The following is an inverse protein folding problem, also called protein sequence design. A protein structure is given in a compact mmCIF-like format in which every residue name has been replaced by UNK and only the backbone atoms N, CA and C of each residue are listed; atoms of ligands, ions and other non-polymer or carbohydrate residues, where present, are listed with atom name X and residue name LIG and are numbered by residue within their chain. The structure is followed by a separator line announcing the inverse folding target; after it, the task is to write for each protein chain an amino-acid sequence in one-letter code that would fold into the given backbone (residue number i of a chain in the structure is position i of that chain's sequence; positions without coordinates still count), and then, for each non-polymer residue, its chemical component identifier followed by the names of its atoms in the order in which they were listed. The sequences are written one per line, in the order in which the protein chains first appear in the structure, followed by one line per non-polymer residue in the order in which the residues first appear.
data_IF_124860739285
#
_entry.id   IF_124860739285
#
_cell.length_a   1.000
_cell.length_b   1.000
_cell.length_c   1.000
_cell.angle_alpha   90.00
_cell.angle_beta   90.00
_cell.angle_gamma   90.00
#
_symmetry.space_group_name_H-M   'P 1'
#
loop_
_entity.id
_entity.type
_entity.pdbx_description
1 polymer ?
#
# COMPACT_ATOMS: atom_id res chain seq x y z
N UNK A 1 -24.16 12.43 -19.80
CA UNK A 1 -22.33 12.96 -20.35
C UNK A 1 -21.63 11.78 -20.58
N UNK A 2 -21.60 11.93 -21.59
CA UNK A 2 -20.41 10.71 -22.60
C UNK A 2 -18.58 10.93 -22.28
N UNK A 3 -18.57 9.42 -21.82
CA UNK A 3 -17.02 9.63 -21.57
C UNK A 3 -15.99 10.29 -22.72
N UNK A 4 -16.49 9.85 -23.72
CA UNK A 4 -15.89 10.95 -25.15
C UNK A 4 -15.70 12.32 -24.70
N UNK A 5 -16.62 12.65 -24.13
CA UNK A 5 -16.23 14.19 -23.90
C UNK A 5 -15.25 14.67 -22.69
N UNK A 6 -15.00 13.75 -21.85
CA UNK A 6 -14.33 13.88 -20.85
C UNK A 6 -13.06 13.75 -21.06
N UNK A 7 -12.49 13.12 -21.73
CA UNK A 7 -11.54 12.36 -22.66
C UNK A 7 -10.67 13.70 -23.45
N UNK A 8 -11.49 14.12 -24.32
CA UNK A 8 -11.27 15.60 -25.48
C UNK A 8 -10.80 16.70 -24.42
N UNK A 9 -11.49 16.79 -23.46
CA UNK A 9 -11.22 18.13 -22.50
C UNK A 9 -10.33 17.73 -21.41
N UNK A 10 -9.84 16.46 -21.04
CA UNK A 10 -8.40 16.23 -20.59
C UNK A 10 -7.45 16.60 -21.43
N UNK A 11 -7.53 16.48 -22.80
CA UNK A 11 -6.57 16.51 -23.49
C UNK A 11 -6.04 17.79 -24.74
N UNK A 12 -7.41 18.44 -24.56
CA UNK A 12 -7.36 19.62 -25.11
C UNK A 12 -6.38 20.59 -23.58
N UNK A 13 -6.14 20.30 -22.12
CA UNK A 13 -6.04 20.76 -21.28
C UNK A 13 -4.38 20.54 -21.40
N UNK A 14 -3.57 19.35 -21.71
CA UNK A 14 -2.73 18.75 -21.77
C UNK A 14 -1.97 19.30 -22.83
N UNK A 15 -2.28 19.68 -23.88
CA UNK A 15 -1.94 20.48 -25.21
C UNK A 15 -1.54 21.79 -24.89
N UNK A 16 -2.44 22.75 -23.84
CA UNK A 16 -2.05 23.57 -23.74
C UNK A 16 -1.37 24.13 -22.72
N UNK A 17 -0.86 22.76 -21.56
CA UNK A 17 -0.01 23.13 -20.32
C UNK A 17 1.39 23.10 -21.45
N UNK A 18 1.45 21.91 -22.35
CA UNK A 18 2.84 21.81 -23.17
C UNK A 18 3.06 22.70 -23.95
N UNK A 19 2.09 23.36 -24.51
CA UNK A 19 2.63 24.59 -25.27
C UNK A 19 3.36 25.77 -24.74
N UNK A 20 3.10 26.21 -23.33
CA UNK A 20 3.50 26.83 -22.30
C UNK A 20 5.05 26.86 -22.15
N UNK A 21 5.54 25.14 -21.92
CA UNK A 21 7.04 24.45 -22.22
C UNK A 21 7.74 25.09 -23.67
N UNK A 22 9.04 25.58 -23.14
CA UNK A 22 10.18 25.60 -24.21
C UNK A 22 11.09 24.53 -24.75
N UNK A 23 11.44 24.47 -25.52
CA UNK A 23 11.74 23.43 -26.49
C UNK A 23 12.68 22.66 -25.70
N UNK A 24 13.65 23.31 -24.77
CA UNK A 24 14.21 22.67 -23.69
C UNK A 24 13.50 21.80 -22.97
N UNK A 25 12.80 22.18 -21.96
CA UNK A 25 12.09 21.47 -21.61
C UNK A 25 11.27 20.12 -22.26
N UNK A 26 10.52 20.67 -22.90
CA UNK A 26 9.63 19.38 -23.95
C UNK A 26 10.59 18.42 -24.45
N UNK A 27 11.93 18.91 -24.71
CA UNK A 27 13.25 17.52 -25.27
C UNK A 27 13.69 17.19 -24.19
N UNK A 28 13.69 17.43 -22.56
CA UNK A 28 13.67 17.12 -21.43
C UNK A 28 13.04 15.64 -20.76
N UNK A 29 11.72 16.03 -20.90
CA UNK A 29 10.49 15.24 -20.79
C UNK A 29 10.67 14.16 -21.70
N UNK A 30 11.08 14.58 -22.90
CA UNK A 30 10.78 13.02 -23.81
C UNK A 30 12.18 12.21 -23.54
N UNK A 31 13.23 12.79 -23.09
CA UNK A 31 14.45 11.86 -22.84
C UNK A 31 14.60 10.91 -22.09
N UNK A 32 13.65 11.89 -20.89
CA UNK A 32 13.32 10.60 -19.56
C UNK A 32 12.31 9.87 -19.82
N UNK A 33 11.83 10.19 -20.87
CA UNK A 33 10.29 8.98 -21.64
C UNK A 33 11.31 7.86 -22.60
N UNK A 34 12.78 8.28 -22.89
CA UNK A 34 13.44 7.03 -24.01
C UNK A 34 12.27 7.96 -24.89
N UNK A 35 11.49 9.02 -25.25
CA UNK A 35 11.41 9.11 -26.90
C UNK A 35 11.86 10.12 -27.87
N UNK A 36 12.29 10.25 -29.05
CA UNK A 36 12.80 10.88 -30.06
C UNK A 36 12.55 12.32 -29.46
N UNK A 37 13.77 12.86 -29.68
CA UNK A 37 14.05 14.32 -29.32
C UNK A 37 13.95 15.20 -30.93
N UNK A 38 13.59 14.71 -31.75
CA UNK A 38 13.75 14.96 -33.23
C UNK A 38 12.56 15.80 -33.09
N UNK A 39 12.70 17.17 -34.12
CA UNK A 39 11.12 17.67 -34.96
C UNK A 39 11.34 18.96 -34.49
N UNK A 40 10.17 19.81 -34.93
CA UNK A 40 9.63 21.22 -34.12
C UNK A 40 8.81 20.81 -32.58
N UNK A 41 9.08 22.14 -32.69
CA UNK A 41 7.73 21.93 -30.65
C UNK A 41 6.33 21.51 -30.95
N UNK A 42 6.01 21.74 -31.90
CA UNK A 42 4.64 20.81 -32.17
C UNK A 42 4.51 19.19 -32.34
N UNK A 43 5.64 18.59 -33.14
CA UNK A 43 6.13 17.32 -33.10
C UNK A 43 6.75 16.99 -31.61
N UNK A 44 7.49 17.36 -30.75
CA UNK A 44 7.43 17.07 -29.38
C UNK A 44 6.17 17.20 -28.33
N UNK A 45 5.44 17.98 -28.69
CA UNK A 45 4.15 17.85 -27.91
C UNK A 45 3.34 16.54 -28.28
N UNK A 46 2.77 16.43 -29.76
CA UNK A 46 2.13 15.59 -30.22
C UNK A 46 2.73 13.98 -29.51
N UNK A 47 4.07 14.34 -29.54
CA UNK A 47 4.84 13.09 -28.88
C UNK A 47 4.60 12.55 -27.68
N UNK A 48 4.53 13.76 -26.59
CA UNK A 48 4.22 13.85 -25.26
C UNK A 48 2.87 13.25 -25.29
N UNK A 49 2.31 13.50 -25.74
CA UNK A 49 0.50 13.32 -25.84
C UNK A 49 0.03 12.07 -26.11
N UNK A 50 0.43 11.56 -27.35
CA UNK A 50 0.51 10.15 -27.93
C UNK A 50 1.15 9.14 -26.77
N UNK A 51 2.61 8.96 -26.48
CA UNK A 51 2.85 8.61 -24.91
C UNK A 51 1.71 8.68 -23.75
N UNK A 52 1.55 10.03 -23.28
CA UNK A 52 0.52 9.64 -22.53
C UNK A 52 -0.74 8.98 -22.74
N UNK A 53 -1.12 9.11 -24.00
CA UNK A 53 -2.29 8.55 -24.36
C UNK A 53 -2.43 6.82 -24.41
N UNK A 54 -0.81 6.34 -24.99
CA UNK A 54 -0.37 4.92 -25.05
C UNK A 54 -0.11 4.31 -23.03
N UNK A 55 0.18 5.33 -22.50
CA UNK A 55 0.30 4.78 -21.24
C UNK A 55 -0.96 4.99 -20.43
N UNK A 56 -1.94 5.40 -20.93
CA UNK A 56 -3.38 5.46 -19.95
C UNK A 56 -3.61 4.55 -20.71
N UNK A 57 -3.82 3.63 -21.77
CA UNK A 57 -4.43 2.46 -22.39
C UNK A 57 -3.63 1.52 -21.71
N UNK A 58 -2.38 1.51 -21.78
CA UNK A 58 -1.60 0.29 -21.31
C UNK A 58 -1.53 0.01 -19.93
N UNK A 59 -1.23 1.47 -18.83
CA UNK A 59 -0.50 1.81 -17.43
C UNK A 59 -1.73 0.78 -16.71
N UNK A 60 -3.23 0.33 -17.25
CA UNK A 60 -3.76 -0.71 -16.33
C UNK A 60 -3.09 -2.49 -16.46
N UNK A 61 -2.62 -2.56 -17.78
CA UNK A 61 -2.37 -3.74 -17.85
C UNK A 61 -0.99 -4.25 -16.92
N UNK A 62 0.22 -3.59 -16.63
CA UNK A 62 1.20 -3.72 -16.44
C UNK A 62 1.52 -3.30 -15.06
N UNK A 63 0.85 -2.40 -14.30
CA UNK A 63 0.51 -1.94 -13.05
C UNK A 63 -0.79 -2.80 -12.18
N UNK A 64 -1.60 -3.31 -13.35
CA UNK A 64 -2.80 -4.69 -12.39
C UNK A 64 -1.97 -5.88 -12.73
N UNK A 65 -0.93 -6.08 -13.77
CA UNK A 65 -0.40 -7.57 -13.88
C UNK A 65 0.92 -7.72 -12.62
N UNK A 66 1.57 -6.41 -12.38
CA UNK A 66 2.75 -6.29 -11.65
C UNK A 66 1.79 -6.25 -10.03
N UNK A 67 0.42 -6.13 -9.70
CA UNK A 67 -0.47 -6.00 -8.41
C UNK A 67 -0.92 -7.58 -8.18
N UNK A 68 -1.35 -8.17 -9.93
CA UNK A 68 -1.30 -9.46 -10.03
C UNK A 68 -0.37 -10.79 -9.38
N UNK A 69 0.75 -10.43 -9.75
CA UNK A 69 1.89 -10.91 -9.34
C UNK A 69 2.64 -10.79 -8.29
N UNK A 70 2.13 -9.35 -7.25
CA UNK A 70 2.27 -9.24 -6.02
C UNK A 70 1.21 -9.79 -5.37
N UNK A 71 -0.21 -10.34 -5.50
CA UNK A 71 -0.79 -11.08 -4.78
C UNK A 71 -0.80 -12.16 -5.22
N UNK A 72 0.16 -12.74 -6.22
CA UNK A 72 0.29 -14.29 -6.23
C UNK A 72 1.63 -14.73 -5.69
N UNK A 73 2.61 -13.46 -5.15
CA UNK A 73 3.90 -14.02 -4.98
C UNK A 73 3.99 -13.57 -3.79
N UNK A 74 2.84 -12.96 -2.71
CA UNK A 74 2.69 -12.59 -1.17
C UNK A 74 2.38 -13.94 -1.07
N UNK A 75 2.66 -15.46 -1.38
CA UNK A 75 2.92 -16.37 0.06
C UNK A 75 4.38 -16.17 0.66
N UNK A 76 5.03 -15.22 0.44
CA UNK A 76 5.67 -14.46 2.25
C UNK A 76 4.94 -14.97 3.32
N UNK A 77 5.18 -15.88 3.68
CA UNK A 77 4.75 -16.23 4.73
C UNK A 77 4.54 -15.02 5.86
N UNK A 78 3.92 -14.39 6.07
CA UNK A 78 4.04 -13.44 7.26
C UNK A 78 4.24 -14.69 8.49
N UNK A 79 6.00 -14.80 8.65
CA UNK A 79 5.95 -15.01 9.66
C UNK A 79 6.07 -14.54 11.57
N UNK A 80 4.91 -13.98 11.69
CA UNK A 80 3.92 -13.62 12.40
C UNK A 80 3.65 -15.07 13.15
N UNK A 81 4.68 -15.39 13.95
CA UNK A 81 3.89 -17.00 14.35
C UNK A 81 2.48 -15.94 14.93
N UNK A 82 1.69 -16.32 14.63
CA UNK A 82 0.18 -16.47 15.40
C UNK A 82 0.34 -17.49 16.13
N UNK A 83 0.33 -17.77 17.40
CA UNK A 83 0.18 -18.57 17.89
C UNK A 83 -0.55 -19.57 17.77
N UNK A 84 -0.55 -20.83 17.67
CA UNK A 84 -1.50 -21.49 17.24
C UNK A 84 -2.57 -21.74 18.32
N UNK A 85 -4.00 -22.14 17.91
CA UNK A 85 -4.61 -21.57 19.36
C UNK A 85 -4.25 -22.99 19.68
N UNK A 86 -3.97 -23.74 19.93
CA UNK A 86 -3.73 -24.34 21.33
C UNK A 86 -2.99 -24.21 21.88
N UNK A 87 -1.71 -23.40 21.76
CA UNK A 87 -1.09 -23.13 22.50
C UNK A 87 -1.52 -21.63 23.13
N UNK A 88 -2.41 -20.75 22.51
CA UNK A 88 -3.03 -20.00 23.32
C UNK A 88 -3.89 -20.15 24.40
N UNK A 89 -4.80 -21.24 23.81
CA UNK A 89 -5.60 -22.22 24.91
C UNK A 89 -5.01 -22.53 26.25
N UNK A 90 -3.63 -23.31 25.91
CA UNK A 90 -2.74 -23.73 27.24
C UNK A 90 -2.53 -23.08 28.11
N UNK A 91 -1.88 -21.52 27.73
CA UNK A 91 -1.18 -20.37 28.27
C UNK A 91 -2.80 -19.68 29.04
N UNK A 92 -3.90 -19.90 28.31
CA UNK A 92 -5.29 -19.32 28.78
C UNK A 92 -5.76 -20.28 30.63
N UNK A 93 -5.30 -21.35 30.12
CA UNK A 93 -5.52 -22.58 31.55
C UNK A 93 -4.22 -22.66 32.53
N UNK A 94 -3.45 -22.27 31.99
CA UNK A 94 -2.15 -21.95 32.95
C UNK A 94 -2.71 -20.77 34.36
N UNK A 95 -2.91 -19.87 33.05
CA UNK A 95 -3.41 -18.11 33.97
C UNK A 95 -4.40 -18.34 35.16
N UNK A 96 -5.10 -19.28 34.56
CA UNK A 96 -6.50 -19.46 35.44
C UNK A 96 -6.55 -19.74 36.43
N UNK A 97 -5.06 -21.34 36.03
CA UNK A 97 -4.76 -21.93 37.45
C UNK A 97 -3.65 -21.39 38.33
N UNK A 98 -2.99 -19.97 38.01
CA UNK A 98 -2.05 -19.16 39.29
C UNK A 98 -3.27 -18.16 39.36
N UNK A 99 -4.08 -17.88 39.01
CA UNK A 99 -5.49 -17.14 39.71
C UNK A 99 -5.52 -17.57 40.49
N UNK A 100 -5.67 -18.75 40.46
CA UNK A 100 -6.70 -19.75 41.54
C UNK A 100 -6.07 -20.16 42.74
N UNK A 101 -4.71 -20.27 42.50
CA UNK A 101 -3.61 -20.72 43.59
C UNK A 101 -3.63 -19.38 44.51
N UNK A 102 -3.40 -18.03 43.59
CA UNK A 102 -3.12 -16.93 44.28
C UNK A 102 -4.49 -16.35 45.28
N UNK A 103 -5.83 -16.91 44.65
CA UNK A 103 -6.86 -16.31 45.56
C UNK A 103 -7.21 -17.18 46.62
N UNK A 104 -6.83 -18.81 46.78
CA UNK A 104 -6.40 -19.30 47.75
C UNK A 104 -5.46 -19.12 48.98
N UNK A 105 -4.72 -18.65 48.54
CA UNK A 105 -3.67 -17.85 49.28
C UNK A 105 -4.27 -16.49 50.38
N UNK A 106 -4.71 -16.12 49.87
CA UNK A 106 -5.47 -15.06 50.81
C UNK A 106 -6.54 -15.14 52.17
N UNK A 107 -6.91 -16.31 52.00
CA UNK A 107 -7.45 -16.89 53.45
C UNK A 107 -6.80 -17.30 54.39
N UNK A 108 -5.35 -17.80 54.44
CA UNK A 108 -4.64 -18.82 56.02
C UNK A 108 -3.63 -17.48 56.51
N UNK A 109 -4.31 -17.57 57.81
CA UNK A 109 -3.06 -16.96 58.91
C UNK A 109 -2.89 -15.85 59.17
N UNK A 110 -3.92 -14.67 59.57
CA UNK A 110 -3.38 -14.18 61.24
C UNK A 110 -3.60 -15.57 62.24
N UNK A 111 -2.32 -15.46 62.71
CA UNK A 111 -2.91 -16.18 64.20
C UNK A 111 -3.52 -15.27 64.93
N UNK A 112 -4.61 -15.57 65.15
CA UNK A 112 -5.65 -15.37 66.26
C UNK A 112 -5.12 -15.76 67.76
N UNK A 113 -4.34 -14.82 68.56
CA UNK A 113 -3.77 -15.36 70.11
C UNK A 113 -4.39 -14.47 70.61
N UNK A 114 -5.74 -14.48 71.67
CA UNK A 114 -5.95 -14.24 72.03
C UNK A 114 -5.46 -13.79 73.62
N UNK A 115 -5.23 -13.11 75.24
CA UNK A 115 -5.25 -12.99 76.18
C UNK A 115 -4.18 -14.05 76.77
N UNK A 116 -3.42 -13.46 77.78
CA UNK A 116 -4.22 -12.83 78.88
C UNK A 116 -2.63 -13.02 80.15
N UNK A 117 -2.73 -12.46 81.07
CA UNK A 117 -2.20 -11.68 82.12
C UNK A 117 -0.97 -10.42 81.95
#
# INVERSE_FOLDING_TARGET
MSINKIANDLNYFEEKILTHLTVAQLKMDLRLRKLSTTGNKNDLISRIIEDNIKRNENGTLDELNNLRIQSQNNNETFDETVPDKTDLLNEIEKLRKQVELLSNRSDTSLPSTAHTN
#
